data_IF_114781676684
#
_entry.id   IF_114781676684
#
_cell.length_a   1.000
_cell.length_b   1.000
_cell.length_c   1.000
_cell.angle_alpha   90.00
_cell.angle_beta   90.00
_cell.angle_gamma   90.00
#
_symmetry.space_group_name_H-M   'P 1'
#
loop_
_entity.id
_entity.type
_entity.pdbx_description
1 polymer ?
#
# COMPACT_ATOMS: atom_id res chain seq x y z
N UNK A 1 4.14 -22.84 15.91
CA UNK A 1 3.84 -21.25 16.36
C UNK A 1 4.12 -20.28 15.94
N UNK A 2 3.87 -19.04 15.28
CA UNK A 2 4.10 -17.57 14.87
C UNK A 2 3.70 -17.04 15.81
N UNK A 3 4.72 -15.93 16.80
CA UNK A 3 4.36 -15.21 17.67
C UNK A 3 3.68 -14.20 17.41
N UNK A 4 4.41 -13.28 16.59
CA UNK A 4 3.86 -11.98 15.56
C UNK A 4 4.21 -12.35 14.27
N UNK A 5 3.34 -11.91 13.11
CA UNK A 5 3.55 -11.14 11.79
C UNK A 5 3.71 -9.83 11.32
N UNK A 6 4.00 -9.28 10.10
CA UNK A 6 3.74 -8.26 9.22
C UNK A 6 2.50 -8.64 8.60
N UNK A 7 1.43 -8.22 8.36
CA UNK A 7 0.48 -8.30 7.60
C UNK A 7 -0.07 -7.15 6.85
N UNK A 8 -0.73 -7.21 5.58
CA UNK A 8 -1.53 -6.53 4.79
C UNK A 8 -2.49 -5.87 5.74
N UNK A 9 -2.78 -4.36 5.69
CA UNK A 9 -3.80 -4.03 6.67
C UNK A 9 -5.32 -4.76 6.24
N UNK A 10 -5.79 -4.86 5.06
CA UNK A 10 -6.66 -5.62 4.35
C UNK A 10 -6.79 -7.04 5.03
N UNK A 11 -5.59 -7.92 5.54
CA UNK A 11 -5.62 -9.34 5.76
C UNK A 11 -6.11 -8.85 6.98
N UNK A 12 -5.33 -8.31 7.75
CA UNK A 12 -5.18 -7.70 9.27
C UNK A 12 -6.75 -7.42 9.78
N UNK A 13 -7.66 -6.66 9.29
CA UNK A 13 -8.51 -5.63 9.74
C UNK A 13 -9.77 -6.48 10.17
N UNK A 14 -10.21 -7.21 9.97
CA UNK A 14 -11.28 -8.41 10.01
C UNK A 14 -10.94 -9.41 11.72
N UNK A 15 -10.06 -9.43 11.49
CA UNK A 15 -9.32 -10.35 12.79
C UNK A 15 -8.35 -9.35 14.26
N UNK A 16 -8.52 -8.32 13.39
CA UNK A 16 -8.20 -7.16 14.34
C UNK A 16 -9.80 -6.31 15.12
N UNK A 17 -10.64 -6.07 14.16
CA UNK A 17 -11.91 -6.36 15.04
C UNK A 17 -12.68 -7.57 15.75
N UNK A 18 -12.22 -8.59 15.47
CA UNK A 18 -12.57 -9.22 16.35
C UNK A 18 -11.97 -9.86 17.18
N UNK A 19 -10.78 -9.35 17.44
CA UNK A 19 -10.15 -9.62 18.80
C UNK A 19 -9.46 -10.73 19.15
N UNK A 20 -8.48 -11.16 17.30
CA UNK A 20 -8.23 -12.15 17.09
C UNK A 20 -6.67 -11.72 17.09
N UNK A 21 -6.49 -11.00 16.85
CA UNK A 21 -5.15 -10.14 16.71
C UNK A 21 -4.76 -9.01 17.44
N UNK A 22 -3.61 -9.00 17.48
CA UNK A 22 -3.75 -7.42 18.57
C UNK A 22 -2.56 -6.79 17.30
N UNK A 23 -2.59 -5.48 17.40
CA UNK A 23 -1.68 -4.93 16.45
C UNK A 23 -0.69 -3.91 17.43
N UNK A 24 0.59 -4.63 17.12
CA UNK A 24 1.45 -3.88 17.91
C UNK A 24 2.15 -1.90 17.18
N UNK A 25 1.66 -2.16 15.96
CA UNK A 25 2.17 -1.16 15.10
C UNK A 25 2.08 -1.04 13.83
N UNK A 26 2.08 0.47 12.96
CA UNK A 26 1.59 0.33 12.06
C UNK A 26 3.16 0.77 10.77
N UNK A 27 3.41 0.52 9.75
CA UNK A 27 4.25 0.28 8.98
C UNK A 27 3.79 1.63 8.15
N UNK A 28 3.51 2.68 8.29
CA UNK A 28 2.81 3.56 7.92
C UNK A 28 3.33 5.30 8.33
N UNK A 29 4.22 5.78 7.86
CA UNK A 29 4.19 7.23 7.76
C UNK A 29 3.75 8.23 8.33
N UNK A 30 2.45 7.64 8.97
CA UNK A 30 1.53 8.22 9.97
C UNK A 30 0.86 6.97 10.68
N UNK A 31 -0.30 7.57 11.91
CA UNK A 31 -1.16 6.49 12.43
C UNK A 31 -1.88 6.30 11.05
N UNK A 32 -2.77 5.48 11.09
CA UNK A 32 -3.87 5.08 10.67
C UNK A 32 -5.32 5.32 11.03
N UNK A 33 -6.15 6.26 10.10
CA UNK A 33 -7.64 6.46 10.88
C UNK A 33 -8.26 5.32 11.36
N UNK A 34 -8.02 3.73 10.80
CA UNK A 34 -8.56 2.74 11.38
C UNK A 34 -8.35 1.98 12.60
N UNK A 35 -7.00 2.55 13.24
CA UNK A 35 -6.65 2.05 14.49
C UNK A 35 -5.37 3.46 14.67
N UNK A 36 -6.06 4.66 15.21
CA UNK A 36 -5.63 5.81 15.34
C UNK A 36 -4.64 5.57 16.83
N UNK A 37 -5.48 4.45 17.62
CA UNK A 37 -4.89 4.29 19.31
C UNK A 37 -3.16 3.35 19.01
N UNK A 38 -2.62 3.18 17.81
CA UNK A 38 -2.09 2.16 17.35
C UNK A 38 -0.69 2.78 16.63
N UNK A 39 0.48 2.80 17.56
CA UNK A 39 1.51 3.64 17.19
C UNK A 39 2.20 3.16 15.71
N UNK A 40 2.56 4.22 15.00
CA UNK A 40 3.22 3.71 14.05
C UNK A 40 4.72 3.10 14.77
N UNK A 41 5.99 2.39 13.37
CA UNK A 41 6.81 1.76 13.71
C UNK A 41 8.27 2.98 14.26
N UNK A 42 7.94 3.62 13.46
CA UNK A 42 9.01 5.19 13.37
C UNK A 42 8.64 5.81 15.33
N UNK A 43 7.19 5.85 15.47
CA UNK A 43 7.51 6.46 16.85
C UNK A 43 7.50 5.54 17.86
N UNK A 44 7.99 4.80 17.79
CA UNK A 44 8.37 2.98 18.74
C UNK A 44 10.01 3.76 18.20
N UNK A 45 10.61 4.18 17.61
CA UNK A 45 12.23 4.53 17.51
C UNK A 45 12.40 3.03 16.00
N UNK A 46 11.83 2.43 15.53
CA UNK A 46 12.07 1.85 14.62
C UNK A 46 11.99 2.50 12.36
N UNK A 47 12.83 2.94 12.66
CA UNK A 47 12.58 4.09 11.47
C UNK A 47 12.17 3.08 10.05
N UNK A 48 11.17 2.50 10.02
CA UNK A 48 10.56 1.41 9.22
C UNK A 48 9.46 1.97 8.01
N UNK A 49 8.92 2.09 7.26
CA UNK A 49 7.93 2.55 6.36
C UNK A 49 7.84 1.80 5.55
N UNK A 50 6.95 0.50 5.24
CA UNK A 50 6.49 -0.33 4.37
C UNK A 50 5.39 0.01 3.87
N UNK A 51 5.11 0.39 3.04
CA UNK A 51 3.68 0.34 2.40
C UNK A 51 3.37 -0.28 0.55
N UNK A 52 2.78 -1.07 0.65
CA UNK A 52 2.41 -2.34 -0.31
C UNK A 52 1.05 -0.57 -0.80
N UNK A 53 2.00 -0.43 -2.08
CA UNK A 53 1.06 0.23 -3.14
C UNK A 53 0.21 -0.40 -4.64
N UNK A 54 -0.23 0.06 -5.02
CA UNK A 54 -0.98 -0.85 -5.87
C UNK A 54 -1.77 0.33 -6.74
N UNK A 55 -1.47 -0.10 -8.56
CA UNK A 55 -2.60 0.48 -9.22
C UNK A 55 -2.51 -0.46 -10.67
N UNK A 56 -2.77 0.67 -11.79
CA UNK A 56 -3.33 0.13 -12.91
C UNK A 56 -1.79 0.21 -14.03
N UNK A 57 -1.71 -0.26 -14.78
CA UNK A 57 -0.56 -0.02 -16.26
C UNK A 57 -1.43 -0.54 -17.26
N UNK A 58 -0.88 -0.03 -18.30
CA UNK A 58 -1.39 -0.02 -19.96
C UNK A 58 -0.99 -0.34 -20.92
N UNK A 59 -0.55 -0.62 -21.71
CA UNK A 59 0.40 -1.36 -22.64
C UNK A 59 1.00 0.35 -22.96
N UNK A 60 2.16 0.07 -23.51
CA UNK A 60 3.07 1.64 -24.25
C UNK A 60 2.15 1.72 -25.39
N UNK A 61 2.69 3.10 -25.74
CA UNK A 61 1.71 3.84 -27.19
C UNK A 61 0.22 3.97 -27.20
N UNK A 62 -0.24 3.63 -25.69
CA UNK A 62 -1.67 3.56 -25.72
C UNK A 62 -2.46 4.98 -26.14
N UNK A 63 -3.08 5.78 -27.53
CA UNK A 63 -3.28 6.84 -27.65
C UNK A 63 -4.00 7.76 -26.03
N UNK A 64 -3.75 9.00 -26.37
CA UNK A 64 -4.22 9.80 -24.89
C UNK A 64 -5.99 9.39 -25.14
N UNK A 65 -6.36 9.64 -26.11
CA UNK A 65 -7.77 9.58 -26.68
C UNK A 65 -8.37 8.56 -25.61
N UNK A 66 -7.97 7.37 -25.90
CA UNK A 66 -8.27 5.93 -25.36
C UNK A 66 -8.09 5.71 -23.77
N UNK A 67 -7.06 6.80 -23.65
CA UNK A 67 -6.91 6.71 -22.09
C UNK A 67 -7.73 7.09 -21.03
N UNK A 68 -8.14 9.00 -21.60
CA UNK A 68 -8.82 9.66 -21.16
C UNK A 68 -10.27 9.63 -20.33
N UNK A 69 -11.20 8.31 -20.98
CA UNK A 69 -12.04 7.84 -20.32
C UNK A 69 -11.93 6.84 -18.83
N UNK A 70 -10.96 6.49 -19.27
CA UNK A 70 -10.30 5.29 -18.20
C UNK A 70 -10.13 6.23 -16.98
N UNK A 71 -9.14 7.40 -16.89
CA UNK A 71 -8.56 7.95 -16.09
C UNK A 71 -9.50 8.56 -15.67
N UNK A 72 -10.72 9.60 -16.09
CA UNK A 72 -12.23 10.10 -15.98
C UNK A 72 -12.91 8.97 -14.89
N UNK A 73 -13.09 7.48 -15.26
CA UNK A 73 -13.82 6.73 -14.29
C UNK A 73 -12.99 6.71 -13.49
N UNK A 74 -11.92 5.83 -13.21
CA UNK A 74 -11.02 6.00 -12.22
C UNK A 74 -11.48 6.81 -10.86
N UNK A 75 -10.93 7.92 -11.50
CA UNK A 75 -10.87 9.66 -10.73
C UNK A 75 -12.27 9.89 -10.06
N UNK A 76 -13.26 9.11 -10.67
CA UNK A 76 -14.76 8.92 -10.42
C UNK A 76 -14.85 8.24 -9.58
N UNK A 77 -14.33 6.99 -9.36
CA UNK A 77 -14.64 6.11 -8.52
C UNK A 77 -14.04 6.29 -7.03
N UNK A 78 -12.28 6.94 -7.27
CA UNK A 78 -12.07 7.27 -6.31
C UNK A 78 -12.77 8.47 -5.09
N UNK A 79 -13.19 9.14 -5.70
CA UNK A 79 -14.02 10.73 -5.26
C UNK A 79 -15.43 10.29 -4.92
N UNK A 80 -16.17 9.12 -4.96
CA UNK A 80 -17.14 8.71 -4.90
C UNK A 80 -17.54 8.18 -3.22
N UNK A 81 -17.50 8.32 -2.20
CA UNK A 81 -17.95 8.71 -0.87
C UNK A 81 -17.95 7.59 -0.20
N UNK A 82 -19.34 6.42 -1.23
CA UNK A 82 -19.57 4.81 -0.73
C UNK A 82 -18.79 3.55 -1.40
N UNK A 83 -17.95 4.12 -2.80
CA UNK A 83 -16.91 3.47 -2.34
C UNK A 83 -15.72 3.25 -1.70
N UNK A 84 -15.27 4.61 -1.24
CA UNK A 84 -14.43 5.07 -0.55
C UNK A 84 -14.26 4.66 1.25
N UNK A 85 -15.64 4.85 1.62
CA UNK A 85 -16.32 3.94 2.59
C UNK A 85 -16.04 2.17 2.65
N UNK A 86 -16.74 2.03 1.83
CA UNK A 86 -16.37 0.76 1.24
C UNK A 86 -15.16 0.13 1.62
N UNK A 87 -13.54 1.01 1.06
CA UNK A 87 -12.57 0.10 0.61
C UNK A 87 -11.89 0.40 1.85
N UNK A 88 -12.29 1.87 2.95
CA UNK A 88 -11.72 1.75 4.10
C UNK A 88 -12.25 1.03 4.96
N UNK A 89 -13.46 0.33 5.10
CA UNK A 89 -13.80 -0.27 5.43
C UNK A 89 -13.11 -1.62 5.74
N UNK A 90 -12.55 -2.03 4.49
CA UNK A 90 -12.10 -3.00 4.44
C UNK A 90 -10.05 -2.66 4.22
N UNK A 91 -9.68 -1.92 5.00
CA UNK A 91 -8.51 -1.48 5.35
C UNK A 91 -7.01 -0.91 4.00
N UNK A 92 -8.26 -0.13 2.96
CA UNK A 92 -7.61 0.28 2.12
C UNK A 92 -7.65 1.93 2.16
N UNK A 93 -7.05 2.67 1.37
CA UNK A 93 -6.94 3.98 1.38
C UNK A 93 -7.02 4.54 0.02
N UNK A 94 -7.91 4.29 -0.93
CA UNK A 94 -7.81 4.61 -2.58
C UNK A 94 -7.15 5.81 -2.74
N UNK A 95 -6.61 5.96 -3.95
CA UNK A 95 -6.03 7.65 -4.08
C UNK A 95 -5.86 7.45 -5.46
N UNK A 96 -6.00 8.11 -6.40
CA UNK A 96 -6.08 8.61 -7.70
C UNK A 96 -4.62 9.60 -8.17
N UNK A 97 -3.57 8.61 -8.74
CA UNK A 97 -2.33 9.60 -8.61
C UNK A 97 -2.75 9.08 -10.72
N UNK A 98 -2.63 10.51 -11.38
CA UNK A 98 -2.48 10.38 -13.06
C UNK A 98 -1.36 9.55 -13.48
N UNK A 99 -1.40 9.42 -14.14
CA UNK A 99 0.33 8.86 -15.43
C UNK A 99 1.49 9.68 -15.14
N UNK A 100 1.27 10.63 -14.89
CA UNK A 100 2.42 12.15 -14.41
C UNK A 100 3.10 11.49 -13.17
N UNK A 101 2.16 11.19 -12.36
CA UNK A 101 2.11 11.35 -10.48
C UNK A 101 2.66 9.51 -10.33
N UNK A 102 2.13 8.94 -10.83
CA UNK A 102 1.91 7.08 -11.06
C UNK A 102 3.43 6.50 -11.22
N UNK A 103 3.71 6.96 -12.87
CA UNK A 103 4.64 6.18 -13.55
C UNK A 103 5.56 6.44 -13.08
N UNK A 104 6.49 8.06 -12.71
CA UNK A 104 7.66 7.87 -11.74
C UNK A 104 7.50 7.57 -10.49
N UNK A 105 6.81 6.95 -9.24
CA UNK A 105 5.94 6.09 -8.19
C UNK A 105 6.74 4.45 -8.57
N UNK A 106 6.25 4.15 -9.68
CA UNK A 106 6.29 2.69 -9.90
C UNK A 106 7.68 2.50 -10.06
N UNK A 107 8.25 3.09 -10.67
CA UNK A 107 10.20 3.34 -11.40
C UNK A 107 10.52 3.23 -10.32
N UNK A 108 10.07 4.44 -9.03
CA UNK A 108 10.91 4.27 -7.89
C UNK A 108 10.97 3.49 -6.97
N UNK A 109 9.37 2.86 -6.65
CA UNK A 109 9.63 1.86 -5.76
C UNK A 109 9.59 0.20 -6.29
N UNK A 110 10.15 0.21 -7.59
CA UNK A 110 10.79 -1.15 -8.43
C UNK A 110 12.01 -1.12 -8.38
N UNK A 111 12.87 0.38 -8.81
CA UNK A 111 14.08 0.51 -8.08
C UNK A 111 15.01 0.23 -6.94
N UNK A 112 13.88 0.75 -5.97
CA UNK A 112 14.97 0.57 -4.55
C UNK A 112 14.68 -0.73 -4.39
N UNK A 113 13.50 -1.92 -4.50
CA UNK A 113 12.99 -2.87 -4.13
C UNK A 113 14.65 -3.22 -4.83
N UNK A 114 14.50 -3.39 -6.30
CA UNK A 114 15.64 -3.87 -7.03
C UNK A 114 17.07 -3.94 -6.38
N UNK A 115 17.78 -2.70 -6.08
CA UNK A 115 18.80 -1.95 -5.07
C UNK A 115 18.88 -2.88 -3.49
N UNK A 116 17.99 -2.78 -3.30
CA UNK A 116 17.77 -4.01 -1.84
C UNK A 116 18.11 -5.58 -1.86
N UNK A 117 17.70 -5.63 -2.99
CA UNK A 117 17.49 -7.19 -3.47
C UNK A 117 19.66 -7.70 -3.63
N UNK A 118 19.87 -6.54 -4.19
CA UNK A 118 21.25 -5.95 -5.10
C UNK A 118 22.20 -6.18 -3.28
N UNK A 119 21.77 -5.74 -2.42
CA UNK A 119 22.86 -4.82 -1.16
C UNK A 119 22.85 -6.05 0.00
N UNK A 120 21.47 -6.57 -0.46
CA UNK A 120 21.15 -7.88 0.69
C UNK A 120 20.60 -8.51 0.31
N UNK A 121 20.46 -9.74 -0.58
CA UNK A 121 19.22 -10.86 -0.63
C UNK A 121 19.24 -12.10 0.45
N UNK A 122 18.07 -11.76 0.44
CA UNK A 122 17.30 -12.53 1.44
C UNK A 122 16.79 -14.15 1.29
N UNK A 123 17.91 -14.82 0.31
CA UNK A 123 17.82 -15.88 0.11
C UNK A 123 19.37 -16.61 0.44
N UNK A 124 19.50 -16.65 1.05
CA UNK A 124 20.87 -17.52 1.56
C UNK A 124 21.77 -18.25 0.42
N UNK A 125 22.92 -17.09 0.04
CA UNK A 125 24.05 -17.89 -0.91
C UNK A 125 23.69 -19.52 -0.62
N UNK A 126 23.43 -20.59 -0.83
CA UNK A 126 23.58 -22.02 -0.90
C UNK A 126 25.12 -22.14 -1.14
N UNK A 127 26.24 -21.99 0.03
CA UNK A 127 27.45 -22.75 -0.42
C UNK A 127 27.78 -24.01 -0.38
#
# INVERSE_FOLDING_TARGET
NIPCAMLAAPEAIAALRDDRLVALGVAQSSRSPLLPEVPTLTEQGLPLVLVARRGFAVPAGVAPALLEPLLRAMRAAVADPEFAAQAEAKGYVPRFLGPAAWAPEVRRLSGELAARWVADPWIARRG
#
